data_IF_950857820658
#
_entry.id   IF_950857820658
#
_cell.length_a   1.000
_cell.length_b   1.000
_cell.length_c   1.000
_cell.angle_alpha   90.00
_cell.angle_beta   90.00
_cell.angle_gamma   90.00
#
_symmetry.space_group_name_H-M   'P 1'
#
loop_
_entity.id
_entity.type
_entity.pdbx_description
1 polymer ?
#
# COMPACT_ATOMS: atom_id res chain seq x y z
N UNK A 1 22.30 5.68 35.17
CA UNK A 1 21.35 6.01 34.44
C UNK A 1 19.84 6.30 35.14
N UNK A 2 19.24 7.18 35.45
CA UNK A 2 18.23 7.51 36.22
C UNK A 2 17.23 7.21 34.82
N UNK A 3 16.72 5.68 34.93
CA UNK A 3 15.48 5.56 34.36
C UNK A 3 14.37 6.35 34.66
N UNK A 4 13.56 7.76 34.10
CA UNK A 4 12.45 8.02 34.35
C UNK A 4 11.35 7.17 34.50
N UNK A 5 10.33 8.07 35.46
CA UNK A 5 9.02 6.74 36.40
C UNK A 5 8.41 6.83 34.85
N UNK A 6 7.99 7.55 34.12
CA UNK A 6 7.18 7.73 32.87
C UNK A 6 7.54 6.43 31.92
N UNK A 7 9.14 6.20 31.69
CA UNK A 7 9.81 5.08 31.58
C UNK A 7 9.29 3.78 31.57
N UNK A 8 9.29 3.50 32.93
CA UNK A 8 9.26 2.28 33.63
C UNK A 8 7.94 1.95 33.69
N UNK A 9 6.50 2.76 34.00
CA UNK A 9 5.52 2.76 33.52
C UNK A 9 4.73 2.35 32.25
N UNK A 10 4.92 3.12 31.09
CA UNK A 10 4.72 2.65 29.43
C UNK A 10 5.22 1.40 29.79
N UNK A 11 6.35 0.70 30.25
CA UNK A 11 7.02 0.12 29.80
C UNK A 11 6.05 -1.24 30.62
N UNK A 12 5.59 -1.07 31.93
CA UNK A 12 4.68 -2.04 33.18
C UNK A 12 3.24 -2.36 31.93
N UNK A 13 2.66 -0.76 31.70
CA UNK A 13 1.29 -0.69 31.01
C UNK A 13 1.42 -2.29 29.56
N UNK A 14 2.55 -1.93 29.09
CA UNK A 14 2.74 -2.71 27.59
C UNK A 14 2.55 -4.01 27.51
N UNK A 15 3.44 -4.32 28.81
CA UNK A 15 3.95 -5.78 29.25
C UNK A 15 2.47 -6.01 29.99
N UNK A 16 2.07 -5.71 30.78
CA UNK A 16 0.64 -5.99 30.93
C UNK A 16 -0.58 -6.11 30.02
N UNK A 17 -0.67 -5.70 28.77
CA UNK A 17 -1.28 -5.66 27.04
C UNK A 17 -0.96 -6.76 26.79
N UNK A 18 0.06 -7.82 26.98
CA UNK A 18 0.94 -8.25 26.59
C UNK A 18 1.74 -8.06 25.00
N UNK A 19 1.64 -6.82 25.36
CA UNK A 19 1.98 -6.20 23.62
C UNK A 19 3.32 -6.59 23.02
N UNK A 20 4.02 -6.78 22.18
CA UNK A 20 5.22 -7.04 22.08
C UNK A 20 5.41 -5.39 21.56
N UNK A 21 7.11 -4.98 21.39
CA UNK A 21 7.26 -3.35 20.89
C UNK A 21 6.91 -3.26 19.56
N UNK A 22 6.72 -4.06 18.36
CA UNK A 22 6.18 -4.05 16.98
C UNK A 22 4.59 -3.91 16.93
N UNK A 23 4.19 -4.40 17.86
CA UNK A 23 2.52 -4.76 18.33
C UNK A 23 2.40 -3.56 18.55
N UNK A 24 2.51 -2.74 19.67
CA UNK A 24 2.48 -1.90 20.34
C UNK A 24 2.68 -0.46 19.14
N UNK A 25 3.84 -0.59 18.17
CA UNK A 25 4.27 0.51 17.31
C UNK A 25 3.12 0.49 15.77
N UNK A 26 1.69 -0.22 16.63
CA UNK A 26 0.77 0.00 15.26
C UNK A 26 -0.33 0.17 15.51
N UNK A 27 -0.16 1.27 16.88
CA UNK A 27 -0.90 1.61 17.90
C UNK A 27 -0.78 2.48 18.59
N UNK A 28 0.60 3.40 18.19
CA UNK A 28 1.32 4.28 18.16
C UNK A 28 1.90 5.11 17.01
N UNK A 29 2.04 6.80 17.17
CA UNK A 29 2.71 7.40 16.06
C UNK A 29 4.05 6.83 16.08
N UNK A 30 4.78 6.01 16.44
CA UNK A 30 5.86 5.76 17.15
C UNK A 30 6.32 4.80 16.66
N UNK A 31 7.81 4.48 15.71
CA UNK A 31 8.20 3.05 15.05
C UNK A 31 8.75 2.35 17.01
N UNK A 32 8.86 1.15 16.84
CA UNK A 32 8.92 0.08 17.46
C UNK A 32 10.65 0.17 18.16
N UNK A 33 11.38 1.15 17.51
CA UNK A 33 12.99 1.79 17.79
C UNK A 33 12.59 2.90 18.70
N UNK A 34 11.87 3.56 18.91
CA UNK A 34 11.84 4.57 19.48
C UNK A 34 10.94 4.38 20.68
N UNK A 35 9.86 3.36 20.36
CA UNK A 35 9.30 3.09 21.81
C UNK A 35 10.59 1.90 22.54
N UNK A 36 10.95 1.54 22.46
CA UNK A 36 12.66 0.60 22.85
C UNK A 36 13.24 1.59 23.53
N UNK A 37 13.46 2.70 22.96
CA UNK A 37 14.70 4.00 23.18
C UNK A 37 13.59 4.95 24.37
N UNK A 38 12.28 5.25 24.37
CA UNK A 38 11.77 5.93 25.62
C UNK A 38 11.70 4.67 26.68
N UNK A 39 11.28 3.39 26.54
CA UNK A 39 11.18 2.57 27.59
C UNK A 39 12.62 2.14 28.34
N UNK A 40 13.97 2.16 27.30
CA UNK A 40 15.29 1.87 28.24
C UNK A 40 15.55 3.34 28.86
N UNK A 41 14.50 4.62 28.76
CA UNK A 41 14.90 6.02 29.53
C UNK A 41 16.01 6.70 28.42
N UNK A 42 16.43 6.68 27.17
CA UNK A 42 16.64 7.07 26.19
C UNK A 42 16.63 8.00 25.09
N UNK A 43 15.58 8.65 26.00
CA UNK A 43 14.59 9.87 25.81
C UNK A 43 14.07 10.42 26.71
N UNK A 44 13.31 11.59 26.63
CA UNK A 44 12.56 12.54 27.54
C UNK A 44 10.80 12.24 26.86
N UNK A 45 10.18 11.51 28.14
CA UNK A 45 9.05 11.65 27.81
C UNK A 45 8.05 12.85 28.42
N UNK A 46 7.33 13.66 27.84
CA UNK A 46 6.31 14.68 28.06
C UNK A 46 5.12 14.22 28.85
N UNK A 47 4.67 14.85 29.49
CA UNK A 47 3.23 14.59 30.05
C UNK A 47 2.27 14.00 28.94
N UNK A 48 2.06 15.16 27.98
CA UNK A 48 1.67 14.56 26.91
C UNK A 48 1.72 13.68 25.87
N UNK A 49 2.96 12.91 26.24
CA UNK A 49 3.43 11.57 25.16
C UNK A 49 2.96 10.48 26.28
N UNK A 50 2.75 10.86 27.86
CA UNK A 50 2.84 9.74 28.46
C UNK A 50 1.06 9.58 28.66
N UNK A 51 0.56 10.63 28.09
CA UNK A 51 -1.03 10.62 28.48
C UNK A 51 -1.73 9.94 27.08
N UNK A 52 -0.89 9.73 26.16
CA UNK A 52 -1.13 9.60 24.60
C UNK A 52 -0.86 7.79 25.01
N UNK A 53 0.58 7.57 25.68
CA UNK A 53 0.66 5.90 25.89
C UNK A 53 -0.58 5.50 26.45
N UNK A 54 -0.99 6.04 27.44
CA UNK A 54 -1.93 5.35 28.94
C UNK A 54 -3.23 5.32 28.21
N UNK A 55 -3.61 6.52 27.30
CA UNK A 55 -4.64 6.42 26.80
C UNK A 55 -4.96 5.14 25.49
N UNK A 56 -3.89 5.04 24.70
CA UNK A 56 -3.69 3.90 23.66
C UNK A 56 -3.71 2.53 24.31
N UNK A 57 -3.06 2.38 25.15
CA UNK A 57 -2.98 1.14 26.31
C UNK A 57 -4.17 1.11 26.50
N UNK A 58 -5.15 2.05 26.99
CA UNK A 58 -6.68 1.85 27.58
C UNK A 58 -6.36 1.96 29.07
N UNK A 59 -5.38 2.32 29.79
CA UNK A 59 -4.92 2.35 31.22
C UNK A 59 -6.20 3.93 32.02
N UNK A 60 -6.59 4.32 32.93
CA UNK A 60 -7.09 5.53 33.91
C UNK A 60 -6.50 5.62 34.72
N UNK A 61 -6.70 6.83 34.93
CA UNK A 61 -5.46 7.90 36.01
C UNK A 61 -5.34 6.32 37.22
N UNK A 62 -6.04 6.65 37.76
CA UNK A 62 -6.56 5.18 39.15
C UNK A 62 -5.63 4.31 38.48
N UNK A 63 -5.54 3.63 37.41
CA UNK A 63 -5.21 2.35 36.77
C UNK A 63 -3.61 2.62 37.35
N UNK A 64 -3.01 3.62 36.55
CA UNK A 64 -1.52 4.13 36.54
C UNK A 64 -0.55 4.22 38.08
N UNK A 65 -1.87 4.62 38.95
CA UNK A 65 -1.26 5.02 40.58
C UNK A 65 -1.25 3.49 40.89
N UNK A 66 -2.28 2.55 40.81
CA UNK A 66 -1.94 1.27 41.24
C UNK A 66 -1.18 1.10 40.67
N UNK A 67 -0.56 0.50 39.55
CA UNK A 67 0.64 0.64 38.45
C UNK A 67 2.02 0.99 39.60
N UNK A 68 2.20 2.38 39.91
CA UNK A 68 2.71 2.85 39.98
C UNK A 68 2.89 2.68 41.59
N UNK A 69 1.86 2.01 42.73
CA UNK A 69 2.41 1.60 44.07
C UNK A 69 2.17 0.14 43.91
N UNK A 70 2.15 -0.76 42.69
CA UNK A 70 2.66 -1.59 42.99
C UNK A 70 1.31 -2.59 42.87
N UNK A 71 0.35 -2.04 43.16
CA UNK A 71 -1.24 -2.95 43.56
C UNK A 71 -1.97 -2.98 42.90
N UNK A 72 -1.30 -3.02 41.43
CA UNK A 72 -2.14 -3.42 40.60
C UNK A 72 -2.60 -4.81 40.39
N UNK A 73 -3.38 -5.66 40.69
CA UNK A 73 -3.50 -7.25 40.38
C UNK A 73 -3.98 -6.74 39.06
N UNK A 74 -3.68 -7.94 38.02
CA UNK A 74 -4.07 -7.94 36.70
C UNK A 74 -5.72 -8.20 36.46
N UNK A 75 -6.28 -6.44 36.28
CA UNK A 75 -7.77 -6.34 36.27
C UNK A 75 -7.75 -7.74 34.56
N UNK A 76 -8.78 -8.57 35.27
CA UNK A 76 -9.85 -9.21 34.06
C UNK A 76 -9.92 -9.02 32.83
N UNK A 77 -10.10 -7.85 32.19
CA UNK A 77 -10.35 -6.84 31.54
C UNK A 77 -9.08 -6.49 30.83
N UNK A 78 -8.71 -7.81 29.84
CA UNK A 78 -7.80 -7.14 28.67
C UNK A 78 -8.61 -6.23 27.51
N UNK A 79 -8.90 -4.87 27.95
CA UNK A 79 -9.41 -4.27 26.70
C UNK A 79 -8.29 -4.54 25.63
N UNK A 80 -9.03 -4.68 24.75
CA UNK A 80 -7.76 -4.49 23.48
C UNK A 80 -7.53 -3.42 22.96
N UNK A 81 -6.19 -3.01 22.54
CA UNK A 81 -5.79 -2.04 22.33
C UNK A 81 -6.65 -1.36 20.95
N UNK A 82 -7.17 -0.31 21.33
CA UNK A 82 -8.50 0.79 20.30
C UNK A 82 -7.41 0.52 18.98
N UNK A 83 -8.26 0.28 17.82
CA UNK A 83 -7.53 0.00 16.62
C UNK A 83 -7.35 0.49 16.05
N UNK A 84 -5.77 0.29 15.26
CA UNK A 84 -5.29 0.89 14.21
C UNK A 84 -5.32 2.02 13.70
N UNK A 85 -4.75 2.87 13.81
CA UNK A 85 -4.83 4.44 12.96
C UNK A 85 -4.24 3.98 11.58
N UNK A 86 -5.37 3.37 11.51
CA UNK A 86 -4.95 3.49 9.47
C UNK A 86 -5.32 4.56 8.81
N UNK A 87 -5.84 3.93 7.68
CA UNK A 87 -6.10 5.45 6.60
C UNK A 87 -7.00 5.86 6.82
N UNK A 88 -7.66 6.36 7.69
CA UNK A 88 -8.95 7.03 8.25
C UNK A 88 -9.03 8.00 8.45
N UNK A 89 -7.82 8.83 8.37
CA UNK A 89 -7.11 10.22 8.73
C UNK A 89 -6.51 10.08 7.06
N UNK A 90 -6.14 9.70 6.37
CA UNK A 90 -5.83 9.92 5.08
C UNK A 90 -7.17 10.95 4.58
N UNK A 91 -6.39 12.30 4.43
CA UNK A 91 -7.16 12.94 3.27
C UNK A 91 -7.40 11.80 2.01
N UNK A 92 -8.73 11.81 1.49
CA UNK A 92 -9.82 11.05 0.52
C UNK A 92 -8.93 11.55 -0.55
N UNK A 93 -7.76 10.95 -1.06
CA UNK A 93 -6.85 11.50 -2.18
C UNK A 93 -7.12 10.41 -3.71
N UNK A 94 -7.26 10.79 -4.30
CA UNK A 94 -7.31 9.84 -5.80
C UNK A 94 -6.63 8.52 -5.92
N UNK A 95 -5.53 8.80 -5.29
CA UNK A 95 -4.36 7.32 -5.21
C UNK A 95 -5.26 6.39 -4.86
N UNK A 96 -5.83 6.74 -3.59
CA UNK A 96 -6.36 5.59 -2.81
C UNK A 96 -7.56 4.62 -3.55
N UNK A 97 -8.34 5.27 -4.39
CA UNK A 97 -9.23 4.96 -5.25
C UNK A 97 -8.82 3.99 -6.89
N UNK A 98 -8.95 3.07 -7.31
CA UNK A 98 -8.34 2.41 -8.38
C UNK A 98 -9.55 2.20 -9.08
N UNK A 99 -9.24 3.27 -10.33
CA UNK A 99 -10.89 3.69 -11.69
C UNK A 99 -9.94 3.67 -12.84
N UNK A 100 -9.45 2.25 -13.18
CA UNK A 100 -8.95 2.56 -14.99
C UNK A 100 -10.11 2.73 -15.70
N UNK A 101 -9.64 4.14 -16.46
CA UNK A 101 -9.96 4.42 -17.42
C UNK A 101 -9.61 4.08 -19.15
N UNK A 102 -10.28 4.61 -20.28
CA UNK A 102 -9.72 3.70 -21.32
C UNK A 102 -8.57 4.62 -21.38
N UNK A 103 -8.18 6.08 -21.39
CA UNK A 103 -6.77 6.24 -21.16
C UNK A 103 -6.00 5.42 -20.39
N UNK A 104 -6.39 4.98 -19.35
CA UNK A 104 -5.29 4.06 -18.42
C UNK A 104 -4.85 2.98 -19.30
N UNK A 105 -5.81 2.46 -20.27
CA UNK A 105 -5.49 1.03 -20.66
C UNK A 105 -4.58 1.36 -22.08
N UNK A 106 -5.53 2.76 -22.98
CA UNK A 106 -4.52 3.11 -24.20
C UNK A 106 -2.54 2.99 -23.99
N UNK A 107 -2.80 3.91 -22.57
CA UNK A 107 -0.86 4.17 -22.13
C UNK A 107 -0.21 2.96 -22.02
N UNK A 108 -0.75 1.80 -21.53
CA UNK A 108 -0.68 0.34 -20.99
C UNK A 108 -0.31 -0.13 -22.95
N UNK A 109 -1.23 -0.39 -23.63
CA UNK A 109 -0.95 -0.66 -24.59
C UNK A 109 0.24 0.12 -25.89
N UNK A 110 0.45 1.22 -25.38
CA UNK A 110 1.39 1.93 -26.02
C UNK A 110 2.74 1.63 -25.74
N UNK A 111 2.85 1.21 -23.92
CA UNK A 111 4.12 1.25 -23.27
C UNK A 111 4.43 -0.69 -23.96
N UNK A 112 3.49 -1.25 -24.39
CA UNK A 112 3.58 -2.89 -24.36
C UNK A 112 4.00 -2.96 -25.93
N UNK A 113 3.66 -1.78 -26.91
CA UNK A 113 3.78 -1.81 -28.41
C UNK A 113 5.67 -1.39 -28.21
N UNK A 114 5.99 -0.37 -27.61
CA UNK A 114 7.32 -0.04 -27.41
C UNK A 114 8.27 -0.87 -27.10
N UNK A 115 7.87 -1.84 -25.88
CA UNK A 115 8.51 -2.99 -25.57
C UNK A 115 9.07 -2.81 -23.88
N UNK A 116 8.77 -1.59 -23.54
CA UNK A 116 9.48 -0.97 -22.22
C UNK A 116 8.61 -1.46 -21.06
N UNK A 117 9.66 -1.98 -20.08
CA UNK A 117 8.44 -2.72 -18.73
C UNK A 117 8.23 -1.32 -17.99
N UNK A 118 7.29 -1.63 -16.88
CA UNK A 118 7.23 -0.14 -16.07
C UNK A 118 8.01 0.61 -15.21
N UNK A 119 9.25 0.11 -14.92
CA UNK A 119 10.22 0.39 -14.32
C UNK A 119 10.95 1.54 -15.60
N UNK A 120 11.11 1.12 -16.37
CA UNK A 120 11.83 1.73 -18.03
C UNK A 120 11.23 2.82 -18.18
N UNK A 121 9.75 2.89 -18.60
CA UNK A 121 9.00 3.63 -19.05
C UNK A 121 9.04 4.66 -18.11
N UNK A 122 8.79 4.34 -16.67
CA UNK A 122 9.10 5.61 -15.42
C UNK A 122 10.11 6.47 -15.60
N UNK A 123 11.33 6.10 -16.31
CA UNK A 123 13.26 6.24 -16.23
C UNK A 123 12.71 7.45 -17.18
N UNK A 124 11.92 6.72 -18.75
CA UNK A 124 11.67 7.28 -20.15
C UNK A 124 11.44 9.19 -19.60
N UNK A 125 9.67 8.24 -19.15
CA UNK A 125 9.17 10.05 -18.44
C UNK A 125 9.68 10.91 -17.91
N UNK A 126 10.79 10.55 -16.67
CA UNK A 126 11.32 11.04 -15.53
C UNK A 126 10.54 11.31 -15.10
N UNK A 127 9.40 10.06 -14.31
CA UNK A 127 8.52 10.35 -13.68
C UNK A 127 9.38 9.12 -12.04
N UNK A 128 8.48 8.83 -10.82
CA UNK A 128 9.40 8.13 -9.35
C UNK A 128 9.10 6.96 -10.06
N UNK A 129 9.56 6.13 -9.66
CA UNK A 129 9.83 4.69 -9.88
C UNK A 129 8.37 3.76 -9.95
N UNK A 130 7.35 4.11 -9.38
CA UNK A 130 6.14 3.04 -9.59
C UNK A 130 4.96 4.02 -10.41
N UNK A 131 5.51 5.43 -10.84
CA UNK A 131 4.29 6.05 -11.37
C UNK A 131 3.68 5.78 -12.51
N UNK A 132 4.56 5.06 -13.38
CA UNK A 132 3.64 4.42 -14.50
C UNK A 132 2.43 3.34 -14.15
N UNK A 133 2.88 2.34 -13.20
CA UNK A 133 1.71 1.43 -12.59
C UNK A 133 1.18 1.80 -12.01
N UNK A 134 0.97 3.23 -11.24
CA UNK A 134 -0.19 4.11 -10.72
C UNK A 134 -0.90 4.43 -11.62
N UNK A 135 -0.55 4.90 -12.41
CA UNK A 135 -1.12 5.27 -13.78
C UNK A 135 -1.73 4.57 -14.54
N UNK A 136 -1.29 3.21 -15.08
CA UNK A 136 -1.90 2.10 -15.94
C UNK A 136 -2.79 1.55 -14.64
N UNK A 137 -2.73 1.52 -13.22
CA UNK A 137 -4.15 0.83 -12.57
C UNK A 137 -5.11 2.05 -12.37
N UNK A 138 -5.19 3.42 -12.66
CA UNK A 138 -6.01 4.32 -12.54
C UNK A 138 -5.48 4.83 -11.25
N UNK A 139 -5.18 5.33 -10.26
CA UNK A 139 -4.24 5.55 -9.57
C UNK A 139 -4.38 7.56 -9.47
N UNK A 140 -4.01 7.62 -10.82
CA UNK A 140 -3.12 8.77 -10.72
C UNK A 140 -4.36 9.59 -11.68
N UNK A 141 -5.07 10.71 -11.55
CA UNK A 141 -5.43 11.81 -12.46
C UNK A 141 -4.61 11.87 -13.63
N UNK A 142 -4.95 11.41 -15.02
CA UNK A 142 -4.51 11.86 -15.90
C UNK A 142 -4.71 13.32 -16.35
N UNK A 143 -4.47 14.04 -16.61
CA UNK A 143 -4.40 15.31 -17.50
C UNK A 143 -3.58 15.14 -19.17
N UNK A 144 -4.63 15.95 -19.85
CA UNK A 144 -3.73 16.34 -21.37
C UNK A 144 -2.12 16.36 -21.30
N UNK A 145 -2.66 17.42 -20.86
CA UNK A 145 -0.87 17.42 -20.78
C UNK A 145 0.23 16.25 -20.12
N UNK A 146 -0.34 15.28 -18.92
CA UNK A 146 0.61 14.18 -18.66
C UNK A 146 0.47 13.26 -19.63
N UNK A 147 -0.54 13.02 -20.63
CA UNK A 147 -0.96 12.11 -21.42
C UNK A 147 -0.18 12.06 -22.80
N UNK A 148 0.04 13.53 -23.54
CA UNK A 148 0.74 13.93 -24.32
C UNK A 148 2.45 13.41 -24.25
N UNK A 149 2.62 14.08 -23.01
CA UNK A 149 3.96 13.49 -22.32
C UNK A 149 3.96 12.19 -22.41
N UNK A 150 3.54 11.33 -21.96
CA UNK A 150 3.43 10.17 -21.76
C UNK A 150 3.84 9.10 -22.94
N UNK A 151 2.86 9.81 -24.42
CA UNK A 151 2.77 9.46 -25.97
C UNK A 151 3.59 9.81 -26.53
N UNK A 152 4.21 10.90 -26.29
CA UNK A 152 5.60 11.75 -26.80
C UNK A 152 6.68 10.68 -26.67
N UNK A 153 6.67 10.74 -25.31
CA UNK A 153 8.19 9.90 -24.93
C UNK A 153 8.16 8.75 -25.30
N UNK A 154 7.31 7.95 -25.28
CA UNK A 154 6.91 6.57 -26.29
C UNK A 154 7.29 6.79 -27.40
N UNK A 155 7.26 7.76 -28.34
CA UNK A 155 7.21 8.16 -29.46
C UNK A 155 5.94 7.37 -30.61
N UNK A 156 5.34 7.88 -29.77
CA UNK A 156 4.19 7.62 -30.63
C UNK A 156 3.26 9.06 -30.62
N UNK A 157 2.40 9.16 -31.75
CA UNK A 157 1.86 10.48 -31.96
C UNK A 157 0.51 10.54 -31.34
N UNK A 158 0.03 11.54 -30.77
CA UNK A 158 -1.44 11.73 -30.53
C UNK A 158 -3.10 11.21 -31.33
N UNK A 159 -2.64 11.47 -31.88
CA UNK A 159 -3.71 11.17 -33.50
C UNK A 159 -3.21 9.46 -32.86
N UNK A 160 -2.84 8.21 -33.17
CA UNK A 160 -2.43 6.77 -32.87
C UNK A 160 -2.85 7.03 -31.21
N UNK A 161 -2.82 7.88 -30.61
CA UNK A 161 -3.57 7.89 -29.44
C UNK A 161 -5.09 7.44 -29.37
N UNK A 162 -5.63 8.41 -29.86
CA UNK A 162 -7.00 8.85 -30.31
C UNK A 162 -7.95 8.01 -30.79
N UNK A 163 -6.79 7.14 -31.83
CA UNK A 163 -7.38 6.10 -32.80
C UNK A 163 -7.35 4.88 -31.94
N UNK A 164 -6.81 4.64 -30.47
CA UNK A 164 -6.71 3.34 -30.04
C UNK A 164 -7.63 3.81 -28.78
N UNK A 165 -7.90 4.96 -28.61
CA UNK A 165 -9.07 5.26 -27.44
C UNK A 165 -10.63 4.63 -28.12
N UNK A 166 -11.26 4.86 -29.70
CA UNK A 166 -12.33 4.68 -30.03
C UNK A 166 -11.94 3.15 -30.27
N UNK A 167 -11.02 2.48 -30.14
CA UNK A 167 -11.18 1.28 -30.25
C UNK A 167 -11.81 0.35 -29.39
N UNK A 168 -13.16 -0.49 -29.69
CA UNK A 168 -13.56 -1.50 -28.44
C UNK A 168 -13.12 -1.95 -27.53
N UNK A 169 -11.69 -2.95 -28.03
CA UNK A 169 -10.64 -3.63 -27.64
C UNK A 169 -9.32 -3.72 -27.42
N UNK A 170 -8.28 -3.36 -27.08
CA UNK A 170 -6.97 -3.33 -27.43
C UNK A 170 -6.29 -4.85 -27.86
N UNK A 171 -5.16 -4.82 -27.98
CA UNK A 171 -4.67 -6.07 -28.21
C UNK A 171 -4.16 -6.39 -27.08
N UNK A 172 -3.48 -5.73 -26.13
CA UNK A 172 -3.02 -6.50 -24.76
C UNK A 172 -4.13 -6.84 -23.93
N UNK A 173 -5.57 -6.31 -23.93
CA UNK A 173 -6.36 -7.02 -23.74
C UNK A 173 -6.83 -8.31 -24.30
N UNK A 174 -7.23 -8.31 -25.37
CA UNK A 174 -7.59 -9.92 -26.05
C UNK A 174 -5.96 -10.98 -25.54
N UNK A 175 -5.06 -10.32 -25.85
CA UNK A 175 -3.77 -11.70 -24.95
C UNK A 175 -4.46 -11.65 -23.86
N UNK A 176 -4.50 -10.68 -22.90
CA UNK A 176 -5.36 -11.13 -21.22
C UNK A 176 -6.20 -12.29 -21.38
N UNK A 177 -7.43 -11.55 -21.99
CA UNK A 177 -8.60 -12.49 -21.91
C UNK A 177 -8.30 -14.04 -22.68
N UNK A 178 -7.34 -14.02 -23.68
CA UNK A 178 -7.22 -15.22 -24.43
C UNK A 178 -6.39 -16.33 -23.25
N UNK A 179 -5.15 -15.47 -22.48
CA UNK A 179 -4.74 -16.19 -21.22
C UNK A 179 -5.52 -16.93 -20.21
N UNK A 180 -6.56 -15.94 -19.97
CA UNK A 180 -7.66 -16.49 -18.77
C UNK A 180 -8.41 -17.66 -19.18
N UNK A 181 -8.81 -17.32 -20.90
CA UNK A 181 -9.51 -18.65 -21.24
C UNK A 181 -8.78 -20.07 -21.14
N UNK A 182 -7.43 -19.86 -20.93
CA UNK A 182 -6.85 -21.28 -21.53
C UNK A 182 -6.30 -21.89 -20.55
N UNK A 183 -5.95 -20.86 -19.12
CA UNK A 183 -6.02 -21.48 -17.92
C UNK A 183 -7.23 -21.98 -17.35
N UNK A 184 -8.34 -21.69 -17.60
CA UNK A 184 -9.60 -22.98 -17.41
C UNK A 184 -9.70 -24.26 -18.12
N UNK A 185 -9.25 -24.07 -19.17
CA UNK A 185 -9.28 -25.05 -20.18
C UNK A 185 -8.66 -26.16 -19.26
N UNK A 186 -9.30 -27.92 -19.63
CA UNK A 186 -8.99 -28.92 -19.13
C UNK A 186 -7.73 -29.54 -20.14
N UNK A 187 -7.02 -30.08 -20.18
CA UNK A 187 -6.06 -30.70 -20.98
C UNK A 187 -6.37 -31.54 -22.24
N UNK A 188 -7.52 -32.22 -22.01
CA UNK A 188 -8.49 -33.07 -23.43
C UNK A 188 -8.73 -31.55 -24.46
N UNK A 189 -9.27 -30.55 -23.75
CA UNK A 189 -9.33 -29.07 -24.41
C UNK A 189 -8.23 -28.23 -25.48
N UNK A 190 -7.39 -28.18 -24.27
CA UNK A 190 -5.88 -27.91 -24.84
C UNK A 190 -5.27 -28.69 -25.66
N UNK A 191 -5.01 -29.94 -25.75
CA UNK A 191 -4.83 -30.99 -26.53
C UNK A 191 -5.47 -30.76 -28.46
N UNK A 192 -6.71 -29.97 -28.36
CA UNK A 192 -7.45 -29.89 -29.54
C UNK A 192 -7.01 -28.71 -29.82
N UNK A 193 -6.97 -27.38 -29.09
CA UNK A 193 -7.09 -26.11 -29.39
C UNK A 193 -5.55 -25.93 -29.86
N UNK A 194 -4.39 -26.72 -28.95
CA UNK A 194 -2.66 -25.90 -29.05
C UNK A 194 -2.85 -26.16 -31.20
N UNK A 195 -2.83 -27.84 -31.63
CA UNK A 195 -2.37 -27.40 -32.89
C UNK A 195 -2.93 -26.19 -33.48
N UNK A 196 -4.21 -25.84 -33.55
CA UNK A 196 -4.91 -24.49 -34.25
C UNK A 196 -4.23 -22.99 -34.07
N UNK A 197 -4.03 -23.26 -32.81
CA UNK A 197 -3.28 -21.55 -32.22
C UNK A 197 -1.76 -22.06 -32.88
N UNK A 198 -1.07 -22.89 -33.15
CA UNK A 198 0.35 -23.23 -33.37
C UNK A 198 0.11 -22.89 -35.12
N UNK A 199 -0.99 -23.22 -35.56
CA UNK A 199 -0.92 -23.48 -37.00
C UNK A 199 -1.17 -21.89 -37.13
N UNK A 200 -2.16 -21.10 -36.99
CA UNK A 200 -2.37 -19.64 -37.06
C UNK A 200 -1.07 -18.68 -36.31
N UNK A 201 -0.29 -19.38 -35.58
CA UNK A 201 0.78 -18.33 -35.31
C UNK A 201 2.23 -18.44 -36.54
N UNK A 202 2.10 -19.62 -37.01
CA UNK A 202 3.68 -20.04 -38.26
C UNK A 202 2.88 -19.96 -39.95
N UNK A 203 1.54 -19.40 -39.64
CA UNK A 203 1.66 -18.89 -41.51
C UNK A 203 1.99 -17.34 -41.18
#
# INVERSE_FOLDING_TARGET
>A
AYISEFAVIIKKMRLLRKLRRKQAAHFLPFDHKNIERLENGRGNISIEQFKLFQDVYGFTDADVECIRSGKYKAIEKIIEPKEKITTKNRKDRRFCHRKITRECKVLKELRIKKGLDQYSASKDCKFGRNAIGFIENGRVTLTEKKIRHIVETYGFTMELFHQLLKQPLLRHEIVEQCQEILERLDENKLRVIFPMLQSMANS
#
